data_IF_646144842837
#
_entry.id   IF_646144842837
#
_cell.length_a   1.000
_cell.length_b   1.000
_cell.length_c   1.000
_cell.angle_alpha   90.00
_cell.angle_beta   90.00
_cell.angle_gamma   90.00
#
_symmetry.space_group_name_H-M   'P 1'
#
loop_
_entity.id
_entity.type
_entity.pdbx_description
1 polymer ?
#
# COMPACT_ATOMS: atom_id res chain seq x y z
N UNK A 1 -19.93 -15.90 4.11
CA UNK A 1 -20.07 -16.71 2.85
C UNK A 1 -19.05 -17.62 2.25
N UNK A 2 -18.63 -18.34 1.34
CA UNK A 2 -17.85 -19.45 1.11
C UNK A 2 -16.66 -18.68 0.91
N UNK A 3 -15.40 -18.82 1.08
CA UNK A 3 -13.94 -18.04 0.45
C UNK A 3 -13.67 -18.32 -0.93
N UNK A 4 -12.97 -17.12 -1.74
CA UNK A 4 -12.60 -17.53 -2.67
C UNK A 4 -11.18 -18.32 -2.73
N UNK A 5 -10.64 -19.17 -4.18
CA UNK A 5 -9.83 -19.93 -4.01
C UNK A 5 -8.19 -18.81 -3.32
N UNK A 6 -8.08 -18.06 -3.82
CA UNK A 6 -7.10 -16.86 -3.48
C UNK A 6 -6.96 -16.73 -2.04
N UNK A 7 -8.18 -16.07 -1.42
CA UNK A 7 -8.62 -16.48 0.18
C UNK A 7 -7.88 -17.32 1.12
N UNK A 8 -8.60 -18.77 0.40
CA UNK A 8 -8.07 -19.78 1.26
C UNK A 8 -6.74 -20.16 0.76
N UNK A 9 -5.93 -19.34 -0.13
CA UNK A 9 -4.50 -20.06 -0.25
C UNK A 9 -3.67 -19.39 0.66
N UNK A 10 -4.09 -18.05 0.50
CA UNK A 10 -2.98 -17.08 0.80
C UNK A 10 -3.15 -16.39 2.48
N UNK A 11 -4.37 -16.75 3.07
CA UNK A 11 -5.05 -16.02 4.34
C UNK A 11 -5.35 -17.50 4.80
N UNK A 12 -5.64 -18.26 4.37
CA UNK A 12 -6.19 -19.50 5.30
C UNK A 12 -7.68 -19.69 5.76
N UNK A 13 -8.49 -18.76 5.31
CA UNK A 13 -9.70 -18.57 5.31
C UNK A 13 -10.59 -19.69 4.94
N UNK A 14 -11.60 -20.01 5.36
CA UNK A 14 -12.77 -21.46 4.83
C UNK A 14 -14.04 -20.17 4.69
N UNK A 15 -14.06 -19.31 4.75
CA UNK A 15 -15.58 -18.47 4.77
C UNK A 15 -14.65 -16.91 4.61
N UNK A 16 -15.43 -15.74 4.09
CA UNK A 16 -14.96 -14.38 3.98
C UNK A 16 -16.16 -13.95 4.06
N UNK A 17 -15.87 -12.35 4.44
CA UNK A 17 -16.73 -11.37 4.06
C UNK A 17 -17.65 -11.50 2.86
N UNK A 18 -19.34 -10.77 3.18
CA UNK A 18 -20.05 -10.75 2.16
C UNK A 18 -19.51 -9.85 1.31
N UNK A 19 -19.81 -10.05 -0.37
CA UNK A 19 -19.15 -9.16 -1.39
C UNK A 19 -19.62 -7.31 -0.73
N UNK A 20 -20.75 -7.49 -0.73
CA UNK A 20 -21.67 -6.24 -0.47
C UNK A 20 -21.23 -5.76 0.94
N UNK A 21 -20.85 -6.61 2.17
CA UNK A 21 -20.59 -5.68 3.04
C UNK A 21 -19.05 -5.05 2.99
N UNK A 22 -18.32 -6.37 2.35
CA UNK A 22 -17.02 -5.37 1.60
C UNK A 22 -16.83 -4.56 1.03
N UNK A 23 -17.47 -4.42 0.05
CA UNK A 23 -17.60 -3.01 -0.57
C UNK A 23 -18.58 -1.64 0.30
N UNK A 24 -19.40 -1.91 1.27
CA UNK A 24 -19.87 -0.99 1.83
C UNK A 24 -18.57 -0.69 3.11
N UNK A 25 -17.60 -1.35 3.41
CA UNK A 25 -16.69 -1.41 4.36
C UNK A 25 -15.77 -0.47 3.19
N UNK A 26 -15.02 -0.73 2.43
CA UNK A 26 -14.67 -0.04 1.29
C UNK A 26 -14.98 1.32 1.31
N UNK A 27 -16.35 1.43 1.43
CA UNK A 27 -16.80 2.75 0.57
C UNK A 27 -16.74 3.79 1.62
N UNK A 28 -16.61 3.20 3.02
CA UNK A 28 -16.86 3.84 4.24
C UNK A 28 -15.18 4.22 4.37
N UNK A 29 -14.34 3.58 4.02
CA UNK A 29 -12.90 3.67 3.69
C UNK A 29 -12.61 4.91 2.89
N UNK A 30 -13.47 4.95 1.73
CA UNK A 30 -12.63 6.11 1.13
C UNK A 30 -13.08 7.47 1.28
N UNK A 31 -14.64 7.27 2.08
CA UNK A 31 -15.37 8.56 2.52
C UNK A 31 -14.30 9.26 4.04
N UNK A 32 -13.25 8.48 4.52
CA UNK A 32 -12.36 8.68 6.04
C UNK A 32 -11.51 9.50 5.14
N UNK A 33 -10.44 8.47 4.29
CA UNK A 33 -9.58 8.82 3.73
C UNK A 33 -9.32 9.59 2.94
N UNK A 34 -8.62 10.55 2.35
CA UNK A 34 -8.19 12.08 1.39
C UNK A 34 -7.99 11.18 0.11
N UNK A 35 -8.66 10.25 -0.27
CA UNK A 35 -8.64 9.85 -1.81
C UNK A 35 -8.97 11.41 -2.81
N UNK A 36 -8.89 11.05 -4.04
CA UNK A 36 -9.05 11.67 -4.98
C UNK A 36 -10.65 11.07 -5.80
N UNK A 37 -11.43 11.81 -6.11
CA UNK A 37 -12.68 10.96 -6.96
C UNK A 37 -12.35 10.26 -7.95
N UNK A 38 -11.00 10.84 -8.96
CA UNK A 38 -10.94 9.63 -9.88
C UNK A 38 -10.72 8.33 -9.23
N UNK A 39 -9.76 8.51 -8.20
CA UNK A 39 -9.27 7.02 -7.43
C UNK A 39 -10.29 6.47 -7.01
N UNK A 40 -11.56 6.96 -6.49
CA UNK A 40 -12.56 6.35 -5.80
C UNK A 40 -13.30 5.42 -7.31
N UNK A 41 -13.48 6.10 -8.00
CA UNK A 41 -13.80 5.68 -9.80
C UNK A 41 -13.14 4.59 -10.02
N UNK A 42 -12.21 4.34 -9.72
CA UNK A 42 -11.07 3.40 -10.31
C UNK A 42 -11.03 2.41 -9.39
N UNK A 43 -11.75 1.78 -7.66
CA UNK A 43 -11.79 1.60 -6.90
C UNK A 43 -12.78 0.64 -7.15
N UNK A 44 -13.91 1.27 -7.36
CA UNK A 44 -15.36 0.87 -7.67
C UNK A 44 -15.16 -0.21 -8.84
N UNK A 45 -14.21 -0.11 -9.84
CA UNK A 45 -14.37 -0.93 -10.98
C UNK A 45 -13.21 -2.09 -10.45
N UNK A 46 -12.38 -2.51 -9.04
CA UNK A 46 -12.13 -3.45 -8.44
C UNK A 46 -12.85 -4.48 -8.03
N UNK A 47 -12.48 -5.85 -8.05
CA UNK A 47 -12.94 -7.17 -7.16
C UNK A 47 -12.56 -6.64 -6.28
N UNK A 48 -13.27 -6.79 -4.84
CA UNK A 48 -12.66 -6.27 -3.27
C UNK A 48 -13.35 -7.27 -2.47
N UNK A 49 -12.32 -7.51 -1.81
CA UNK A 49 -12.21 -9.07 -1.21
C UNK A 49 -12.05 -8.90 0.57
N UNK A 50 -12.86 -9.29 1.18
CA UNK A 50 -11.81 -9.06 2.76
C UNK A 50 -12.32 -10.55 3.56
N UNK A 51 -11.63 -11.19 4.05
CA UNK A 51 -11.61 -11.97 5.17
C UNK A 51 -12.74 -12.20 6.31
N UNK A 52 -12.12 -11.37 6.83
CA UNK A 52 -12.91 -10.83 7.81
C UNK A 52 -13.53 -9.41 8.39
N UNK A 53 -14.33 -9.24 8.63
CA UNK A 53 -14.68 -7.81 8.94
C UNK A 53 -14.89 -7.38 10.52
N UNK A 54 -14.43 -8.41 11.65
CA UNK A 54 -14.85 -8.30 12.47
C UNK A 54 -13.45 -7.67 13.33
N UNK A 55 -12.06 -7.84 12.93
CA UNK A 55 -10.92 -7.41 13.20
C UNK A 55 -10.01 -7.15 12.05
N UNK A 56 -9.18 -5.64 12.90
CA UNK A 56 -8.52 -4.70 12.18
C UNK A 56 -6.82 -5.89 12.20
N UNK A 57 -7.03 -6.61 11.56
CA UNK A 57 -5.79 -7.73 10.62
C UNK A 57 -5.54 -7.29 9.48
N UNK A 58 -4.06 -7.00 9.61
CA UNK A 58 -2.97 -6.32 8.65
C UNK A 58 -2.97 -7.52 7.91
N UNK A 59 -2.15 -6.89 6.47
CA UNK A 59 -1.99 -7.73 5.67
C UNK A 59 -3.35 -7.64 4.45
N UNK A 60 -2.52 -7.69 2.86
CA UNK A 60 -3.68 -7.82 1.78
C UNK A 60 -2.72 -7.85 0.61
N UNK A 61 -3.05 -8.34 -0.74
CA UNK A 61 -2.51 -8.58 -1.78
C UNK A 61 -3.38 -7.86 -2.58
N UNK A 62 -2.74 -7.38 -3.71
CA UNK A 62 -3.35 -6.83 -4.75
C UNK A 62 -2.83 -8.11 -6.25
N UNK A 63 -3.76 -8.63 -6.51
CA UNK A 63 -3.70 -9.21 -8.16
C UNK A 63 -3.92 -8.44 -9.57
N UNK A 64 -3.16 -8.14 -10.24
CA UNK A 64 -2.71 -7.35 -10.93
C UNK A 64 -3.99 -8.26 -12.51
N UNK A 65 -3.79 -8.89 -12.42
CA UNK A 65 -4.31 -10.06 -13.72
C UNK A 65 -6.13 -10.25 -13.33
N UNK A 66 -6.36 -10.35 -12.08
CA UNK A 66 -7.97 -10.53 -11.55
C UNK A 66 -8.59 -9.26 -11.74
N UNK A 67 -7.35 -7.99 -11.66
CA UNK A 67 -8.08 -6.92 -10.82
C UNK A 67 -8.82 -6.64 -9.23
N UNK A 68 -8.16 -7.18 -8.14
CA UNK A 68 -8.41 -8.05 -7.33
C UNK A 68 -7.80 -7.23 -6.00
N UNK A 69 -8.21 -6.61 -5.52
CA UNK A 69 -7.54 -6.41 -3.92
C UNK A 69 -8.79 -7.07 -2.71
N UNK A 70 -7.44 -8.17 -1.90
CA UNK A 70 -7.51 -8.68 -0.90
C UNK A 70 -7.13 -8.61 0.04
N UNK A 71 -7.88 -8.11 1.49
CA UNK A 71 -7.93 -7.98 2.48
C UNK A 71 -7.75 -8.82 3.46
N UNK A 72 -6.71 -9.33 4.09
CA UNK A 72 -7.07 -10.06 5.58
C UNK A 72 -7.91 -9.97 6.49
N UNK A 73 -7.95 -8.90 6.96
CA UNK A 73 -9.11 -8.12 7.77
C UNK A 73 -9.41 -6.34 7.73
N UNK A 74 -10.21 -5.58 8.17
CA UNK A 74 -10.08 -4.23 8.20
C UNK A 74 -9.20 -3.28 8.46
N UNK A 75 -7.90 -3.50 8.57
CA UNK A 75 -7.05 -2.44 9.04
C UNK A 75 -7.02 -1.81 7.70
N UNK A 76 -6.97 -0.48 7.90
CA UNK A 76 -7.00 0.66 7.07
C UNK A 76 -5.59 0.92 6.48
N UNK A 77 -4.87 0.89 6.88
CA UNK A 77 -3.00 0.86 6.50
C UNK A 77 -2.68 -0.07 6.01
N UNK A 78 -3.22 -1.49 5.66
CA UNK A 78 -3.54 -2.60 4.74
C UNK A 78 -4.15 -2.69 3.64
N UNK A 79 -5.30 -1.54 3.84
CA UNK A 79 -5.80 -1.43 2.80
C UNK A 79 -5.63 -0.06 1.52
N UNK A 80 -5.60 1.19 2.08
CA UNK A 80 -4.66 1.87 1.78
C UNK A 80 -3.32 1.40 0.74
N UNK A 81 -2.46 0.58 1.28
CA UNK A 81 -1.60 0.04 0.82
C UNK A 81 -1.62 -0.85 -0.32
N UNK A 82 -2.85 -1.41 -0.36
CA UNK A 82 -3.29 -2.66 -1.78
C UNK A 82 -3.85 -1.42 -2.48
N UNK A 83 -4.58 -0.64 -2.43
CA UNK A 83 -5.45 0.28 -3.04
C UNK A 83 -4.23 1.35 -4.35
N UNK A 84 -2.80 1.57 -3.47
CA UNK A 84 -1.71 2.39 -3.69
C UNK A 84 -1.06 1.31 -4.74
N UNK A 85 -0.76 -0.02 -4.75
CA UNK A 85 -0.19 -1.11 -5.77
C UNK A 85 -1.14 -0.95 -6.57
N UNK A 86 -2.76 -1.01 -6.77
CA UNK A 86 -3.68 -1.18 -7.52
C UNK A 86 -3.47 -0.25 -8.48
N UNK A 87 -3.42 1.22 -7.74
CA UNK A 87 -3.13 2.61 -8.55
C UNK A 87 -2.00 2.37 -9.16
N UNK A 88 -0.54 1.90 -8.43
CA UNK A 88 0.60 2.11 -9.31
C UNK A 88 1.01 1.33 -10.79
N UNK A 89 0.38 0.46 -10.14
CA UNK A 89 0.53 -0.66 -11.26
C UNK A 89 0.09 -0.36 -13.18
N UNK A 90 -0.80 0.65 -12.80
CA UNK A 90 -0.92 1.46 -14.35
C UNK A 90 -0.23 2.79 -14.69
N UNK A 91 0.70 3.10 -13.86
CA UNK A 91 1.51 4.57 -13.53
C UNK A 91 2.73 3.87 -13.95
N UNK A 92 3.03 2.64 -13.34
CA UNK A 92 4.53 2.60 -13.23
C UNK A 92 5.62 2.51 -14.47
N UNK A 93 4.99 1.84 -15.38
CA UNK A 93 6.09 1.98 -16.84
C UNK A 93 6.64 2.87 -16.92
N UNK A 94 5.79 4.12 -17.09
CA UNK A 94 6.23 5.50 -17.49
C UNK A 94 6.96 5.83 -16.14
N UNK A 95 6.81 5.57 -15.23
CA UNK A 95 7.67 6.47 -13.89
C UNK A 95 7.93 6.07 -12.90
N UNK A 96 8.32 4.73 -12.76
CA UNK A 96 9.16 4.13 -12.34
C UNK A 96 10.70 4.37 -11.69
N UNK A 97 11.38 4.71 -12.91
CA UNK A 97 12.71 4.87 -12.84
C UNK A 97 12.90 6.32 -12.04
N UNK A 98 12.15 7.42 -12.38
CA UNK A 98 11.90 9.05 -12.06
C UNK A 98 11.35 8.53 -10.14
N UNK A 99 10.36 7.59 -10.07
CA UNK A 99 10.24 7.18 -8.32
C UNK A 99 11.23 6.77 -7.99
N UNK A 100 12.06 5.81 -8.12
CA UNK A 100 13.03 5.01 -7.45
C UNK A 100 14.19 6.25 -7.47
N UNK A 101 14.30 6.58 -8.30
CA UNK A 101 15.50 7.71 -7.99
C UNK A 101 14.95 8.81 -6.97
N UNK A 102 14.14 9.41 -6.89
CA UNK A 102 13.81 10.07 -6.02
C UNK A 102 13.67 9.50 -4.84
N UNK A 103 13.21 8.59 -4.62
CA UNK A 103 13.31 7.60 -3.41
C UNK A 103 14.66 7.19 -2.58
N UNK A 104 15.51 7.02 -3.50
CA UNK A 104 17.08 7.50 -3.43
C UNK A 104 17.73 8.31 -2.84
N UNK A 105 17.03 9.59 -3.49
CA UNK A 105 17.36 10.79 -3.07
C UNK A 105 16.71 10.78 -1.80
N UNK A 106 15.55 10.92 -1.05
CA UNK A 106 15.36 10.66 0.51
C UNK A 106 15.84 9.65 0.87
N UNK A 107 16.14 8.62 0.77
CA UNK A 107 17.23 7.91 1.80
C UNK A 107 18.32 8.09 1.94
N UNK A 108 19.09 9.27 1.14
CA UNK A 108 20.17 9.32 1.30
C UNK A 108 20.04 10.92 1.71
N UNK A 109 19.06 11.73 1.97
CA UNK A 109 18.90 12.91 2.67
C UNK A 109 17.21 13.25 2.86
N UNK A 110 17.08 12.38 3.95
CA UNK A 110 15.78 12.35 4.58
C UNK A 110 14.91 13.90 4.79
N UNK A 111 13.89 14.22 4.64
CA UNK A 111 13.05 15.71 4.54
C UNK A 111 12.87 16.11 5.93
N UNK A 112 13.26 16.85 6.38
CA UNK A 112 13.72 17.17 8.33
C UNK A 112 11.92 17.81 8.39
N UNK A 113 11.50 18.35 7.59
CA UNK A 113 10.65 19.05 7.76
C UNK A 113 8.77 18.29 7.20
N UNK A 114 9.58 16.91 6.76
CA UNK A 114 8.30 15.53 6.88
C UNK A 114 8.71 14.61 7.06
N UNK A 115 9.01 14.81 8.60
CA UNK A 115 9.53 13.68 9.71
C UNK A 115 9.02 12.29 9.89
N UNK A 116 7.50 12.00 8.90
CA UNK A 116 6.97 10.84 9.01
C UNK A 116 7.77 10.06 7.44
N UNK A 117 7.96 11.45 6.70
CA UNK A 117 8.56 10.65 5.33
C UNK A 117 9.66 10.19 5.87
N UNK A 118 10.76 11.23 6.44
CA UNK A 118 12.19 10.59 7.06
C UNK A 118 12.18 9.39 7.61
N UNK A 119 11.25 9.27 8.34
CA UNK A 119 11.10 7.83 9.25
C UNK A 119 10.90 7.00 8.43
N UNK A 120 10.07 6.88 7.65
CA UNK A 120 9.52 5.99 6.10
C UNK A 120 10.79 5.81 5.19
N UNK A 121 11.21 6.59 4.99
CA UNK A 121 12.82 6.78 4.00
C UNK A 121 14.08 5.85 4.88
N UNK A 122 13.90 5.89 5.94
CA UNK A 122 15.07 5.13 6.96
C UNK A 122 14.60 3.80 7.04
N UNK A 123 13.29 3.31 7.36
CA UNK A 123 13.20 2.03 7.17
C UNK A 123 13.11 1.29 5.66
N UNK A 124 12.73 1.71 4.59
CA UNK A 124 12.35 1.54 3.59
C UNK A 124 13.99 1.64 2.74
N UNK A 125 15.03 2.40 3.06
CA UNK A 125 16.10 2.46 2.61
C UNK A 125 16.61 1.37 3.13
N UNK A 126 17.16 1.82 4.56
CA UNK A 126 18.50 0.98 5.41
C UNK A 126 17.97 -0.12 6.20
N UNK A 127 16.69 -0.10 6.38
CA UNK A 127 15.64 -1.59 6.59
C UNK A 127 16.03 -1.29 8.37
N UNK A 128 15.62 -2.54 9.07
CA UNK A 128 15.09 -3.10 10.17
C UNK A 128 16.26 -3.58 10.90
N UNK A 129 17.29 -3.06 11.57
CA UNK A 129 18.22 -3.71 11.82
C UNK A 129 17.89 -5.35 12.82
N UNK A 130 16.66 -4.88 13.86
CA UNK A 130 16.18 -5.59 14.69
C UNK A 130 15.07 -6.18 14.08
N UNK A 131 14.78 -6.23 13.10
CA UNK A 131 14.04 -7.26 12.31
C UNK A 131 14.84 -8.42 11.85
N UNK A 132 14.73 -9.35 12.18
CA UNK A 132 15.55 -10.56 11.85
C UNK A 132 15.19 -11.44 11.02
N UNK A 133 15.61 -11.50 9.68
CA UNK A 133 15.53 -12.42 8.33
C UNK A 133 15.99 -13.03 8.30
N UNK A 134 16.44 -14.18 8.27
CA UNK A 134 16.94 -15.53 7.74
C UNK A 134 17.48 -15.54 6.69
N UNK A 135 16.49 -14.91 5.75
CA UNK A 135 16.73 -15.13 4.06
C UNK A 135 17.47 -13.84 3.97
N UNK A 136 17.28 -13.08 4.30
CA UNK A 136 18.32 -11.62 3.73
C UNK A 136 19.53 -12.16 4.25
N UNK A 137 20.70 -11.35 3.08
CA UNK A 137 21.58 -11.56 2.81
C UNK A 137 22.21 -10.81 4.30
N UNK A 138 21.98 -10.02 5.17
CA UNK A 138 22.32 -8.76 6.24
C UNK A 138 22.00 -9.52 6.98
N UNK A 139 21.20 -10.44 6.88
CA UNK A 139 20.49 -11.18 8.33
C UNK A 139 19.54 -10.45 9.16
N UNK A 140 18.99 -8.95 8.59
CA UNK A 140 17.98 -8.38 8.73
C UNK A 140 16.93 -7.90 7.75
N UNK A 141 15.88 -7.60 7.90
CA UNK A 141 15.67 -6.61 6.90
C UNK A 141 15.63 -5.35 6.26
N UNK A 142 16.01 -5.42 4.67
CA UNK A 142 16.90 -4.32 4.92
C UNK A 142 16.22 -3.38 4.16
N UNK A 143 14.76 -3.44 4.26
CA UNK A 143 13.99 -1.87 3.45
C UNK A 143 13.84 -2.54 2.30
N UNK A 144 12.29 -2.27 1.60
CA UNK A 144 12.10 -2.31 -0.07
C UNK A 144 12.92 -1.74 -1.31
N UNK A 145 13.69 -0.72 -0.84
CA UNK A 145 14.56 0.43 -1.71
C UNK A 145 15.81 -0.90 -1.90
N UNK A 146 15.93 -1.12 -0.97
CA UNK A 146 17.57 -2.37 -1.28
C UNK A 146 17.27 -3.47 -2.40
N UNK A 147 15.60 -3.66 -2.67
CA UNK A 147 15.08 -4.89 -3.08
C UNK A 147 14.64 -3.94 -4.96
N UNK A 148 14.83 -2.89 -5.26
CA UNK A 148 14.13 -2.11 -5.95
C UNK A 148 13.18 -2.17 -6.16
N UNK A 149 12.42 -2.42 -5.33
CA UNK A 149 10.78 -2.28 -5.19
C UNK A 149 10.10 -1.47 -4.93
N UNK A 150 9.32 -0.76 -6.54
CA UNK A 150 8.88 0.30 -6.42
C UNK A 150 7.40 -0.37 -5.82
N UNK A 151 6.97 -1.16 -6.39
CA UNK A 151 5.52 -1.43 -5.77
C UNK A 151 5.43 -1.73 -4.13
N UNK A 152 6.51 -1.71 -3.43
CA UNK A 152 5.94 -2.10 -2.06
C UNK A 152 6.65 -0.45 -1.70
N UNK A 153 7.25 0.24 -2.26
CA UNK A 153 8.07 1.20 -1.94
C UNK A 153 6.57 2.18 -2.00
N UNK A 154 6.39 2.44 -3.28
CA UNK A 154 5.03 3.24 -3.47
C UNK A 154 3.75 3.17 -2.52
N UNK A 155 3.47 1.88 -2.14
CA UNK A 155 2.38 1.63 -1.49
C UNK A 155 2.74 2.05 0.15
N UNK A 156 3.91 1.55 0.35
CA UNK A 156 4.19 1.91 1.84
C UNK A 156 4.53 2.99 2.22
N UNK A 157 5.25 4.34 1.18
CA UNK A 157 4.66 5.73 1.38
C UNK A 157 3.59 5.92 1.61
N UNK A 158 2.52 5.54 0.68
CA UNK A 158 1.23 5.96 0.77
C UNK A 158 0.46 5.48 2.16
N UNK A 159 0.86 4.50 2.75
CA UNK A 159 -0.10 3.35 3.34
C UNK A 159 0.62 4.16 5.19
N UNK A 160 1.87 4.53 5.19
CA UNK A 160 2.85 4.99 6.21
C UNK A 160 2.33 6.55 6.14
N UNK A 161 1.44 7.01 6.00
CA UNK A 161 1.04 8.44 6.20
C UNK A 161 -0.10 8.44 6.19
N UNK A 162 -1.24 7.21 5.93
CA UNK A 162 -2.29 6.96 5.81
C UNK A 162 -3.27 7.76 4.63
N UNK A 163 -2.74 7.99 3.96
CA UNK A 163 -2.84 8.68 2.46
C UNK A 163 -2.35 10.42 2.68
N UNK A 164 -2.72 10.70 3.51
CA UNK A 164 -2.13 12.03 3.69
C UNK A 164 -0.96 12.72 3.10
N UNK A 165 -1.87 13.43 1.60
CA UNK A 165 0.00 13.80 0.88
C UNK A 165 -0.10 14.86 1.93
N UNK A 166 -0.15 15.74 2.53
CA UNK A 166 -0.14 17.04 3.40
C UNK A 166 1.24 16.50 4.25
N UNK A 167 1.45 15.20 4.13
CA UNK A 167 2.53 14.90 4.98
C UNK A 167 4.00 14.62 4.14
N UNK A 168 3.69 14.60 2.97
CA UNK A 168 4.71 14.29 1.47
C UNK A 168 5.48 15.55 1.28
N UNK A 169 6.85 15.26 0.82
CA UNK A 169 7.24 16.33 0.12
C UNK A 169 7.11 16.46 -1.35
N UNK A 170 6.65 18.11 -1.89
CA UNK A 170 6.10 17.89 -2.81
C UNK A 170 6.48 17.21 -4.35
N UNK A 171 7.98 16.59 -4.62
CA UNK A 171 8.20 16.04 -5.39
C UNK A 171 7.85 14.51 -5.36
N UNK A 172 7.54 13.62 -3.85
CA UNK A 172 7.12 12.89 -3.86
C UNK A 172 5.28 12.79 -3.98
N UNK A 173 4.64 13.81 -3.52
CA UNK A 173 3.43 14.34 -3.68
C UNK A 173 2.87 14.00 -5.08
N UNK A 174 3.71 14.04 -5.87
CA UNK A 174 3.55 14.50 -7.24
C UNK A 174 3.64 13.18 -8.33
N UNK A 175 3.67 11.84 -7.95
CA UNK A 175 3.48 10.66 -8.00
C UNK A 175 1.64 10.30 -7.33
N UNK A 176 1.57 11.07 -6.53
CA UNK A 176 0.19 10.90 -6.26
C UNK A 176 -0.98 11.82 -6.49
N UNK A 177 -0.65 12.16 -7.91
CA UNK A 177 -1.57 13.19 -8.03
C UNK A 177 -2.34 11.88 -9.17
N UNK A 178 -4.20 12.79 -8.75
CA UNK A 178 -5.39 11.80 -9.21
C UNK A 178 -5.15 10.28 -8.24
N UNK A 179 -4.38 10.20 -7.20
CA UNK A 179 -5.09 9.28 -6.45
C UNK A 179 -4.97 9.94 -4.82
N UNK A 180 -3.90 11.11 -4.63
CA UNK A 180 -4.77 12.10 -2.94
C UNK A 180 -5.12 13.12 -3.30
N UNK A 181 -5.87 13.41 -2.28
CA UNK A 181 -5.99 14.88 -2.40
C UNK A 181 -4.86 15.90 -2.07
N UNK A 182 -4.41 16.60 -2.45
CA UNK A 182 -3.34 17.22 -2.39
C UNK A 182 -3.54 19.06 -2.29
#
# INVERSE_FOLDING_TARGET
>A
MPASAEMREYFGFSEMAHPDDARQWFEGLWRRQPFEAEAVDYFRSLRLEIGTLDEPMGGGYWFADRRLVMLRGTQEEAAVNELAHAWWDSQREAQRDALMDLLRELGARPPAEYPRIAELATVYCHGIKTQKDPSSPTGYWRGMLAEDNDHETFAGFCSGVMANAAQMPPALRAFYRGFLRT
#
